data_IF_317189431154
#
_entry.id   IF_317189431154
#
_cell.length_a   1.000
_cell.length_b   1.000
_cell.length_c   1.000
_cell.angle_alpha   90.00
_cell.angle_beta   90.00
_cell.angle_gamma   90.00
#
_symmetry.space_group_name_H-M   'P 1'
#
loop_
_entity.id
_entity.type
_entity.pdbx_description
1 polymer ?
2 non-polymer ?
3 water ?
#
# COMPACT_ATOMS: atom_id res chain seq x y z
N UNK A 1 -12.49 -0.74 -12.90
CA UNK A 1 -11.02 -0.46 -13.03
C UNK A 1 -10.31 -1.55 -13.84
N UNK A 2 -9.24 -1.15 -14.48
CA UNK A 2 -8.34 -2.03 -15.18
C UNK A 2 -6.95 -1.88 -14.57
N UNK A 3 -6.06 -2.78 -14.96
CA UNK A 3 -4.66 -2.62 -14.62
C UNK A 3 -4.03 -1.34 -15.11
N UNK A 4 -4.34 -0.91 -16.32
CA UNK A 4 -3.75 0.31 -16.82
C UNK A 4 -4.24 1.52 -16.02
N UNK A 5 -5.50 1.52 -15.62
CA UNK A 5 -5.99 2.61 -14.81
C UNK A 5 -5.40 2.55 -13.39
N UNK A 6 -5.18 1.34 -12.85
CA UNK A 6 -4.50 1.20 -11.60
C UNK A 6 -3.12 1.81 -11.68
N UNK A 7 -2.38 1.55 -12.74
CA UNK A 7 -1.03 2.08 -12.87
C UNK A 7 -1.09 3.60 -12.80
N UNK A 8 -1.99 4.20 -13.56
CA UNK A 8 -2.10 5.66 -13.59
C UNK A 8 -2.47 6.20 -12.22
N UNK A 9 -3.46 5.58 -11.59
CA UNK A 9 -3.93 6.01 -10.30
C UNK A 9 -2.88 5.87 -9.24
N UNK A 10 -2.16 4.77 -9.25
CA UNK A 10 -1.08 4.56 -8.29
C UNK A 10 0.04 5.59 -8.47
N UNK A 11 0.45 5.90 -9.69
CA UNK A 11 1.46 6.90 -9.94
C UNK A 11 1.01 8.23 -9.36
N UNK A 12 -0.25 8.59 -9.56
CA UNK A 12 -0.77 9.83 -9.00
C UNK A 12 -0.75 9.82 -7.49
N UNK A 13 -1.20 8.74 -6.86
CA UNK A 13 -1.18 8.69 -5.41
C UNK A 13 0.24 8.73 -4.87
N UNK A 14 1.16 8.04 -5.48
CA UNK A 14 2.55 8.15 -5.08
C UNK A 14 3.03 9.58 -5.16
N UNK A 15 2.65 10.30 -6.21
CA UNK A 15 3.10 11.66 -6.38
C UNK A 15 2.56 12.60 -5.32
N UNK A 16 1.28 12.51 -5.07
CA UNK A 16 0.69 13.39 -4.08
C UNK A 16 1.11 13.01 -2.67
N UNK A 17 1.29 11.72 -2.42
CA UNK A 17 1.70 11.32 -1.10
C UNK A 17 3.16 11.68 -0.85
N UNK A 18 3.98 11.75 -1.89
CA UNK A 18 5.34 12.20 -1.71
C UNK A 18 5.34 13.67 -1.26
N UNK A 19 4.56 14.52 -1.90
CA UNK A 19 4.58 15.93 -1.50
C UNK A 19 3.88 16.15 -0.16
N UNK A 20 2.90 15.31 0.20
CA UNK A 20 2.25 15.47 1.48
C UNK A 20 3.16 15.08 2.64
N UNK A 21 4.05 14.13 2.42
CA UNK A 21 4.87 13.58 3.47
C UNK A 21 6.29 14.06 3.47
N UNK A 22 6.81 14.54 2.35
CA UNK A 22 8.20 14.90 2.26
C UNK A 22 9.15 13.72 2.24
N UNK A 23 8.66 12.52 1.97
CA UNK A 23 9.54 11.38 1.91
C UNK A 23 10.54 11.56 0.76
N UNK A 24 11.80 11.21 0.99
CA UNK A 24 12.77 11.29 -0.10
C UNK A 24 12.46 10.25 -1.14
N UNK A 25 12.82 10.54 -2.39
CA UNK A 25 12.62 9.59 -3.46
C UNK A 25 13.28 8.27 -3.17
N UNK A 26 14.47 8.28 -2.56
CA UNK A 26 15.12 7.02 -2.29
C UNK A 26 14.26 6.12 -1.40
N UNK A 27 13.63 6.71 -0.38
CA UNK A 27 12.80 5.94 0.52
C UNK A 27 11.48 5.55 -0.13
N UNK A 28 10.91 6.43 -0.95
CA UNK A 28 9.74 6.06 -1.75
C UNK A 28 10.07 4.87 -2.65
N UNK A 29 11.25 4.89 -3.28
CA UNK A 29 11.67 3.77 -4.09
C UNK A 29 11.71 2.47 -3.29
N UNK A 30 12.26 2.52 -2.07
CA UNK A 30 12.31 1.36 -1.20
C UNK A 30 10.90 0.84 -0.95
N UNK A 31 9.98 1.73 -0.61
CA UNK A 31 8.61 1.31 -0.36
C UNK A 31 8.01 0.69 -1.62
N UNK A 32 8.18 1.34 -2.76
CA UNK A 32 7.61 0.86 -4.02
C UNK A 32 8.16 -0.53 -4.39
N UNK A 33 9.43 -0.78 -4.10
CA UNK A 33 10.09 -2.04 -4.38
C UNK A 33 9.78 -3.11 -3.34
N UNK A 34 9.09 -2.74 -2.28
CA UNK A 34 8.69 -3.66 -1.25
C UNK A 34 9.65 -3.87 -0.11
N UNK A 35 10.57 -2.96 0.09
CA UNK A 35 11.51 -3.01 1.20
C UNK A 35 11.16 -1.91 2.16
N UNK A 36 10.41 -2.29 3.17
CA UNK A 36 9.79 -1.35 4.06
C UNK A 36 10.54 -1.24 5.36
N UNK A 37 11.04 -0.04 5.60
CA UNK A 37 11.67 0.30 6.88
C UNK A 37 10.55 0.77 7.77
N UNK A 38 9.97 -0.18 8.50
CA UNK A 38 8.68 0.06 9.11
C UNK A 38 8.70 1.12 10.20
N UNK A 39 9.86 1.38 10.79
CA UNK A 39 9.99 2.36 11.86
C UNK A 39 10.30 3.77 11.36
N UNK A 40 10.59 3.94 10.06
CA UNK A 40 10.92 5.25 9.48
C UNK A 40 9.64 6.05 9.40
N UNK A 41 9.58 7.24 10.01
CA UNK A 41 8.35 7.97 10.12
C UNK A 41 7.79 8.39 8.79
N UNK A 42 8.63 8.86 7.87
CA UNK A 42 8.13 9.27 6.58
C UNK A 42 7.70 8.06 5.76
N UNK A 43 8.35 6.92 5.91
CA UNK A 43 7.86 5.71 5.30
C UNK A 43 6.47 5.40 5.82
N UNK A 44 6.28 5.48 7.13
CA UNK A 44 4.98 5.20 7.71
C UNK A 44 3.94 6.13 7.10
N UNK A 45 4.24 7.42 7.04
CA UNK A 45 3.27 8.38 6.60
C UNK A 45 2.96 8.22 5.12
N UNK A 46 3.98 7.88 4.32
CA UNK A 46 3.80 7.66 2.91
C UNK A 46 2.90 6.45 2.70
N UNK A 47 3.22 5.35 3.38
CA UNK A 47 2.38 4.18 3.31
C UNK A 47 0.93 4.47 3.73
N UNK A 48 0.78 5.19 4.83
CA UNK A 48 -0.53 5.56 5.31
C UNK A 48 -1.29 6.37 4.28
N UNK A 49 -0.63 7.34 3.69
CA UNK A 49 -1.26 8.20 2.72
C UNK A 49 -1.74 7.45 1.49
N UNK A 50 -0.92 6.55 0.98
CA UNK A 50 -1.32 5.80 -0.20
C UNK A 50 -2.50 4.90 0.15
N UNK A 51 -2.39 4.18 1.28
CA UNK A 51 -3.47 3.28 1.64
C UNK A 51 -4.77 3.96 1.96
N UNK A 52 -4.72 5.09 2.64
CA UNK A 52 -5.93 5.84 2.90
C UNK A 52 -6.53 6.34 1.61
N UNK A 53 -5.69 6.78 0.67
CA UNK A 53 -6.20 7.30 -0.57
C UNK A 53 -6.89 6.26 -1.42
N UNK A 54 -6.52 5.00 -1.27
CA UNK A 54 -7.18 3.87 -1.94
C UNK A 54 -8.28 3.23 -1.08
N UNK A 55 -8.61 3.81 0.07
CA UNK A 55 -9.63 3.26 0.96
C UNK A 55 -9.28 1.86 1.43
N UNK A 56 -7.99 1.58 1.51
CA UNK A 56 -7.49 0.34 2.08
C UNK A 56 -7.39 0.50 3.60
N UNK A 57 -7.13 1.72 4.07
CA UNK A 57 -7.22 2.10 5.46
C UNK A 57 -8.28 3.17 5.55
N UNK A 58 -9.14 3.11 6.58
CA UNK A 58 -10.11 4.17 6.80
C UNK A 58 -9.47 5.29 7.58
N UNK A 59 -10.26 6.30 7.92
CA UNK A 59 -9.72 7.47 8.59
C UNK A 59 -9.06 7.16 9.94
N UNK A 60 -9.44 6.06 10.59
CA UNK A 60 -8.84 5.67 11.86
C UNK A 60 -7.85 4.52 11.71
N UNK A 61 -7.43 4.29 10.47
CA UNK A 61 -6.44 3.25 10.15
C UNK A 61 -6.91 1.81 10.35
N UNK A 62 -8.20 1.59 10.20
CA UNK A 62 -8.74 0.24 10.13
C UNK A 62 -8.60 -0.31 8.71
N UNK A 63 -8.07 -1.52 8.58
CA UNK A 63 -7.91 -2.19 7.30
C UNK A 63 -9.28 -2.49 6.74
N UNK A 64 -9.45 -2.21 5.46
CA UNK A 64 -10.70 -2.45 4.76
C UNK A 64 -10.49 -3.47 3.65
N UNK A 65 -10.99 -4.70 3.84
CA UNK A 65 -10.87 -5.75 2.81
C UNK A 65 -11.36 -5.36 1.42
N UNK A 66 -12.46 -4.62 1.35
CA UNK A 66 -12.98 -4.23 0.04
C UNK A 66 -11.93 -3.44 -0.73
N UNK A 67 -11.27 -2.52 -0.05
CA UNK A 67 -10.29 -1.67 -0.68
C UNK A 67 -9.10 -2.47 -1.17
N UNK A 68 -8.66 -3.41 -0.36
CA UNK A 68 -7.49 -4.19 -0.77
C UNK A 68 -7.87 -5.15 -1.91
N UNK A 69 -9.08 -5.70 -1.89
CA UNK A 69 -9.49 -6.58 -2.96
C UNK A 69 -9.62 -5.85 -4.30
N UNK A 70 -10.13 -4.62 -4.27
CA UNK A 70 -10.32 -3.87 -5.50
C UNK A 70 -8.99 -3.73 -6.24
N UNK A 71 -7.92 -3.54 -5.47
CA UNK A 71 -6.60 -3.43 -6.05
C UNK A 71 -6.03 -4.81 -6.38
N UNK A 72 -6.03 -5.72 -5.41
CA UNK A 72 -5.27 -6.97 -5.57
C UNK A 72 -5.89 -7.93 -6.54
N UNK A 73 -7.20 -7.89 -6.69
CA UNK A 73 -7.84 -8.77 -7.66
C UNK A 73 -7.44 -8.44 -9.09
N UNK A 74 -6.84 -7.27 -9.33
CA UNK A 74 -6.28 -6.95 -10.64
C UNK A 74 -4.92 -7.59 -10.88
N UNK A 75 -4.27 -8.05 -9.81
CA UNK A 75 -2.88 -8.43 -9.82
C UNK A 75 -2.64 -9.91 -9.54
N UNK A 76 -3.47 -10.55 -8.73
CA UNK A 76 -3.27 -11.94 -8.37
C UNK A 76 -4.60 -12.66 -8.33
N UNK A 77 -4.53 -13.97 -8.32
CA UNK A 77 -5.70 -14.81 -8.36
C UNK A 77 -6.56 -14.67 -7.11
N UNK A 78 -7.83 -14.98 -7.27
CA UNK A 78 -8.84 -14.81 -6.22
C UNK A 78 -8.47 -15.48 -4.90
N UNK A 79 -8.01 -16.73 -4.94
CA UNK A 79 -7.70 -17.42 -3.73
C UNK A 79 -6.52 -16.80 -3.02
N UNK A 80 -5.55 -16.33 -3.78
CA UNK A 80 -4.42 -15.63 -3.20
C UNK A 80 -4.83 -14.33 -2.53
N UNK A 81 -5.77 -13.62 -3.15
CA UNK A 81 -6.28 -12.39 -2.53
C UNK A 81 -6.97 -12.71 -1.22
N UNK A 82 -7.74 -13.79 -1.17
CA UNK A 82 -8.42 -14.18 0.06
C UNK A 82 -7.41 -14.40 1.18
N UNK A 83 -6.32 -15.07 0.87
CA UNK A 83 -5.30 -15.36 1.85
C UNK A 83 -4.59 -14.08 2.28
N UNK A 84 -4.32 -13.20 1.33
CA UNK A 84 -3.73 -11.93 1.62
C UNK A 84 -4.60 -11.16 2.60
N UNK A 85 -5.90 -11.11 2.35
CA UNK A 85 -6.82 -10.38 3.23
C UNK A 85 -6.78 -10.98 4.62
N UNK A 86 -6.84 -12.30 4.72
CA UNK A 86 -6.87 -12.97 6.02
C UNK A 86 -5.56 -12.76 6.78
N UNK A 87 -4.45 -12.77 6.05
CA UNK A 87 -3.10 -12.60 6.62
C UNK A 87 -2.93 -11.17 7.10
N UNK A 88 -2.95 -10.28 6.15
CA UNK A 88 -2.52 -8.93 6.42
C UNK A 88 -3.54 -8.10 7.22
N UNK A 89 -4.79 -8.58 7.32
CA UNK A 89 -5.83 -7.97 8.14
C UNK A 89 -5.59 -8.21 9.64
N UNK A 90 -4.73 -9.17 9.97
CA UNK A 90 -4.53 -9.59 11.35
C UNK A 90 -3.17 -9.18 11.89
N UNK A 91 -2.51 -8.24 11.25
CA UNK A 91 -1.24 -7.71 11.73
C UNK A 91 -1.34 -7.25 13.18
N UNK A 92 -0.37 -7.64 13.99
CA UNK A 92 -0.38 -7.32 15.40
C UNK A 92 0.28 -5.99 15.66
N UNK A 93 -0.44 -4.92 15.36
CA UNK A 93 0.06 -3.57 15.59
C UNK A 93 -1.10 -2.65 15.82
N UNK A 94 -1.03 -1.88 16.90
CA UNK A 94 -2.12 -0.98 17.24
C UNK A 94 -1.85 0.46 16.84
N UNK A 95 -0.58 0.88 16.75
CA UNK A 95 -0.29 2.26 16.44
C UNK A 95 -0.59 2.52 14.97
N UNK A 96 -1.43 3.51 14.65
CA UNK A 96 -1.83 3.74 13.26
C UNK A 96 -0.70 3.87 12.23
N UNK A 97 0.34 4.60 12.57
CA UNK A 97 1.45 4.82 11.62
C UNK A 97 2.23 3.54 11.38
N UNK A 98 2.53 2.83 12.46
CA UNK A 98 3.26 1.60 12.31
C UNK A 98 2.42 0.53 11.63
N UNK A 99 1.11 0.56 11.86
CA UNK A 99 0.20 -0.35 11.17
C UNK A 99 0.27 -0.13 9.66
N UNK A 100 0.37 1.13 9.26
CA UNK A 100 0.39 1.43 7.86
C UNK A 100 1.63 0.86 7.18
N UNK A 101 2.80 1.07 7.78
CA UNK A 101 4.00 0.52 7.15
C UNK A 101 3.99 -1.01 7.22
N UNK A 102 3.51 -1.55 8.33
CA UNK A 102 3.50 -3.01 8.44
C UNK A 102 2.52 -3.62 7.46
N UNK A 103 1.43 -2.95 7.15
CA UNK A 103 0.49 -3.46 6.18
C UNK A 103 1.13 -3.47 4.78
N UNK A 104 1.80 -2.40 4.39
CA UNK A 104 2.49 -2.42 3.11
C UNK A 104 3.59 -3.49 3.10
N UNK A 105 4.27 -3.69 4.22
CA UNK A 105 5.29 -4.74 4.31
C UNK A 105 4.69 -6.14 4.12
N UNK A 106 3.57 -6.39 4.77
CA UNK A 106 2.90 -7.68 4.68
C UNK A 106 2.48 -7.96 3.26
N UNK A 107 1.79 -7.00 2.68
CA UNK A 107 1.25 -7.14 1.34
C UNK A 107 2.35 -7.25 0.29
N UNK A 108 3.49 -6.61 0.55
CA UNK A 108 4.58 -6.63 -0.41
C UNK A 108 5.10 -8.03 -0.60
N UNK A 109 4.82 -8.93 0.34
CA UNK A 109 5.15 -10.34 0.18
C UNK A 109 4.41 -10.95 -1.01
N UNK A 110 3.27 -10.37 -1.37
CA UNK A 110 2.39 -10.86 -2.43
C UNK A 110 2.65 -10.10 -3.74
N UNK A 111 2.55 -8.77 -3.67
CA UNK A 111 2.81 -7.92 -4.80
C UNK A 111 3.36 -6.60 -4.32
N UNK A 112 4.37 -6.08 -4.99
CA UNK A 112 4.89 -4.76 -4.68
C UNK A 112 4.28 -3.73 -5.59
N UNK A 113 4.38 -2.47 -5.22
CA UNK A 113 3.87 -1.42 -6.07
C UNK A 113 4.64 -1.36 -7.38
N UNK A 114 5.93 -1.68 -7.33
CA UNK A 114 6.75 -1.69 -8.52
C UNK A 114 6.18 -2.66 -9.55
N UNK A 115 5.40 -3.65 -9.12
CA UNK A 115 4.69 -4.61 -10.01
C UNK A 115 4.06 -3.96 -11.19
N UNK A 116 3.39 -2.81 -11.01
CA UNK A 116 2.68 -2.14 -12.11
C UNK A 116 3.58 -1.62 -13.21
N UNK A 117 4.87 -1.58 -13.00
CA UNK A 117 5.78 -1.23 -14.09
C UNK A 117 6.12 -2.38 -15.00
N UNK A 118 5.58 -3.55 -14.71
CA UNK A 118 5.87 -4.76 -15.50
C UNK A 118 4.56 -5.19 -16.11
N UNK A 119 3.78 -4.15 -16.36
CA UNK A 119 2.32 -4.08 -16.35
C UNK A 119 1.60 -5.38 -16.04
X LIG B 1 -2.49 -2.97 -0.18
X LIG B 1 0.75 -2.39 -1.95
X LIG B 1 -1.59 -2.79 -1.23
X LIG B 1 -2.01 -2.94 1.18
X LIG B 1 -0.27 -2.57 -0.95
X LIG B 1 -0.72 -2.73 1.43
X LIG B 1 0.20 -2.54 0.34
X LIG B 1 -0.52 -1.31 -3.85
X LIG B 1 -0.92 -1.34 -5.16
X LIG B 1 0.58 -2.22 -3.39
X LIG B 1 -0.38 -2.31 -6.18
X LIG B 1 0.86 -3.37 -4.23
X LIG B 1 0.68 -3.22 -5.66
X LIG B 1 -2.46 0.45 -4.75
X LIG B 1 -1.93 -0.42 -5.61
X LIG B 1 -1.05 -0.35 -2.98
X LIG B 1 -2.00 0.51 -3.42
#
# INVERSE_FOLDING_TARGET
>A
MTIEELKTRLHTEQSVCKTETGIDQQKANDVIEGNIDVEDKKVQLYCECILKNFNILDKNNVFKPQGIKAVMELLIDENSVKQLVSDCSTISEENPHLKASKLVQCVSKYKTMKSVDFL
>B hetero
1 FNA C1 N1 C2 C3 C4 C5 C6 C7 C8 C9 C10 C11 C12 C13 C14 C15 C16
#
